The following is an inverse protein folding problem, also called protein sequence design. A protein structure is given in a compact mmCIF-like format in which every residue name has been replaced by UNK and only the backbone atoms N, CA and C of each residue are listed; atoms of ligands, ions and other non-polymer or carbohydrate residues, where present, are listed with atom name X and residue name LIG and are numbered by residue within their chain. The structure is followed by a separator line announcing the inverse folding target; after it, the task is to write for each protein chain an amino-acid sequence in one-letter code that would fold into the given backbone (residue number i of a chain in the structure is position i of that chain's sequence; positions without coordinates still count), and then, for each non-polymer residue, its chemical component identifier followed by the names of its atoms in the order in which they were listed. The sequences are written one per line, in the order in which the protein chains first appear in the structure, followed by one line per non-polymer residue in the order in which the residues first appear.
data_IF_695471652229
#
_entry.id   IF_695471652229
#
_cell.length_a   1.000
_cell.length_b   1.000
_cell.length_c   1.000
_cell.angle_alpha   90.00
_cell.angle_beta   90.00
_cell.angle_gamma   90.00
#
_symmetry.space_group_name_H-M   'P 1'
#
loop_
_entity.id
_entity.type
_entity.pdbx_description
1 polymer ?
#
# COMPACT_ATOMS: atom_id res chain seq x y z
N UNK A 1 44.41 -18.06 19.09
CA UNK A 1 44.51 -17.28 18.20
C UNK A 1 43.34 -16.93 17.44
N UNK A 2 42.70 -18.28 17.02
CA UNK A 2 41.51 -18.22 16.30
C UNK A 2 40.33 -17.74 16.91
N UNK A 3 40.83 -17.26 18.06
CA UNK A 3 39.62 -16.67 19.06
C UNK A 3 39.26 -15.42 18.96
N UNK A 4 40.34 -14.96 19.03
CA UNK A 4 40.49 -13.36 18.69
C UNK A 4 39.93 -12.71 17.18
N UNK A 5 40.44 -13.80 16.13
CA UNK A 5 39.72 -13.35 15.07
C UNK A 5 38.06 -13.75 15.04
N UNK A 6 37.88 -14.64 15.57
CA UNK A 6 36.14 -15.17 15.88
C UNK A 6 35.33 -14.48 16.12
N UNK A 7 35.76 -12.96 17.34
CA UNK A 7 35.67 -12.44 18.16
C UNK A 7 35.10 -11.09 16.88
N UNK A 8 36.16 -11.00 16.38
CA UNK A 8 35.84 -9.62 15.27
C UNK A 8 34.81 -9.98 14.60
N UNK A 9 34.68 -11.59 13.87
CA UNK A 9 34.41 -11.62 12.79
C UNK A 9 32.67 -11.92 13.47
N UNK A 10 32.41 -12.49 14.70
CA UNK A 10 31.16 -12.32 14.98
C UNK A 10 30.29 -11.01 14.75
N UNK A 11 31.42 -10.14 15.31
CA UNK A 11 30.95 -8.77 15.66
C UNK A 11 30.51 -8.37 14.23
N UNK A 12 30.99 -8.15 13.52
CA UNK A 12 30.81 -8.02 11.86
C UNK A 12 29.62 -8.53 11.49
N UNK A 13 29.33 -10.55 11.57
CA UNK A 13 28.19 -10.93 11.49
C UNK A 13 26.80 -10.75 11.85
N UNK A 14 27.04 -9.85 13.49
CA UNK A 14 26.09 -9.47 14.33
C UNK A 14 25.61 -8.36 13.36
N UNK A 15 26.55 -7.54 12.78
CA UNK A 15 25.94 -6.28 12.38
C UNK A 15 25.20 -6.37 11.07
N UNK A 16 25.68 -7.51 10.04
CA UNK A 16 25.71 -8.17 8.95
C UNK A 16 24.12 -8.52 9.14
N UNK A 17 23.95 -9.53 10.14
CA UNK A 17 22.82 -10.28 10.35
C UNK A 17 21.43 -9.32 11.01
N UNK A 18 22.25 -8.47 11.66
CA UNK A 18 21.05 -6.95 12.54
C UNK A 18 20.51 -6.59 10.94
N UNK A 19 21.71 -5.98 10.47
CA UNK A 19 20.94 -5.22 8.79
C UNK A 19 20.09 -6.18 8.51
N UNK A 20 20.55 -7.64 7.65
CA UNK A 20 19.74 -8.56 7.71
C UNK A 20 18.40 -8.69 7.66
N UNK A 21 17.89 -8.65 9.14
CA UNK A 21 17.05 -9.11 9.76
C UNK A 21 16.12 -7.58 10.20
N UNK A 22 16.56 -6.67 10.24
CA UNK A 22 15.85 -5.48 9.58
C UNK A 22 15.21 -4.96 8.28
N UNK A 23 16.27 -5.47 7.57
CA UNK A 23 15.85 -5.15 6.09
C UNK A 23 14.43 -6.41 5.48
N UNK A 24 14.86 -6.95 6.15
CA UNK A 24 13.66 -8.92 5.71
C UNK A 24 12.17 -8.27 6.87
N UNK A 25 12.44 -7.66 8.05
CA UNK A 25 11.42 -7.32 8.49
C UNK A 25 10.55 -5.49 7.98
N UNK A 26 11.24 -5.29 6.94
CA UNK A 26 10.64 -3.87 6.10
C UNK A 26 9.98 -4.33 5.05
N UNK A 27 11.30 -5.85 4.25
CA UNK A 27 10.46 -6.25 3.21
C UNK A 27 9.00 -7.25 3.81
N UNK A 28 9.39 -7.44 4.28
CA UNK A 28 8.01 -8.48 4.84
C UNK A 28 6.66 -7.73 4.95
N UNK A 29 7.25 -6.74 5.91
CA UNK A 29 5.23 -5.43 6.02
C UNK A 29 5.23 -4.64 4.24
N UNK A 30 6.08 -4.52 3.51
CA UNK A 30 6.00 -4.28 2.52
C UNK A 30 5.25 -5.36 1.70
N UNK A 31 5.90 -6.64 1.31
CA UNK A 31 4.71 -7.62 0.87
C UNK A 31 3.49 -7.92 1.36
N UNK A 32 3.24 -7.70 2.79
CA UNK A 32 1.87 -7.98 3.19
C UNK A 32 1.11 -6.53 3.01
N UNK A 33 1.11 -5.58 2.87
CA UNK A 33 0.97 -4.37 2.09
C UNK A 33 0.71 -4.27 0.32
N UNK A 34 1.68 -5.49 -0.20
CA UNK A 34 1.55 -5.42 -1.61
C UNK A 34 0.35 -6.60 -2.13
N UNK A 35 0.07 -7.54 -0.83
CA UNK A 35 -1.18 -8.47 -0.78
C UNK A 35 -2.18 -7.89 -0.61
N UNK A 36 -2.77 -6.90 0.14
CA UNK A 36 -3.64 -6.15 0.59
C UNK A 36 -4.13 -5.15 -0.73
N UNK A 37 -3.29 -4.73 -1.27
CA UNK A 37 -3.97 -3.96 -2.61
C UNK A 37 -4.47 -4.95 -3.81
N UNK A 38 -5.32 -4.38 -3.96
CA UNK A 38 -6.60 -4.80 -5.27
C UNK A 38 -5.91 -5.41 -6.88
N UNK A 39 -6.39 -6.78 -6.88
CA UNK A 39 -5.34 -7.02 -8.22
C UNK A 39 -5.75 -6.05 -9.33
N UNK A 40 -5.02 -5.71 -10.13
CA UNK A 40 -5.27 -4.70 -11.20
C UNK A 40 -6.72 -5.20 -12.26
N UNK A 41 -6.46 -6.84 -12.89
CA UNK A 41 -7.47 -7.39 -13.32
C UNK A 41 -8.72 -7.07 -12.66
N UNK A 42 -8.59 -7.35 -11.28
CA UNK A 42 -10.44 -7.18 -10.75
C UNK A 42 -10.75 -5.80 -10.42
N UNK A 43 -10.17 -4.32 -10.80
CA UNK A 43 -10.59 -3.43 -10.88
C UNK A 43 -11.43 -3.21 -12.26
N UNK A 44 -10.74 -3.44 -12.94
CA UNK A 44 -11.10 -3.64 -14.58
C UNK A 44 -12.56 -4.64 -14.97
N UNK A 45 -12.69 -5.75 -14.10
CA UNK A 45 -13.65 -6.73 -14.46
C UNK A 45 -14.56 -6.73 -12.97
N UNK A 46 -15.54 -5.60 -13.68
CA UNK A 46 -16.85 -4.97 -13.03
C UNK A 46 -17.74 -5.70 -13.46
N UNK A 47 -18.37 -6.89 -12.91
CA UNK A 47 -19.92 -6.98 -13.68
C UNK A 47 -20.87 -6.74 -12.94
N UNK A 48 -21.32 -6.25 -13.36
CA UNK A 48 -22.59 -5.06 -13.13
C UNK A 48 -23.70 -4.71 -14.21
N UNK A 49 -25.01 -4.69 -13.94
CA UNK A 49 -26.22 -4.19 -14.63
C UNK A 49 -26.39 -3.30 -14.78
N UNK A 50 -25.97 -2.25 -13.96
CA UNK A 50 -26.18 -0.76 -13.90
C UNK A 50 -24.58 -0.53 -13.37
N UNK A 51 -25.22 1.29 -14.07
CA UNK A 51 -23.66 2.13 -13.71
C UNK A 51 -23.39 2.21 -11.81
N UNK A 52 -24.63 2.66 -10.97
CA UNK A 52 -24.72 2.02 -9.49
C UNK A 52 -23.72 0.77 -9.32
N UNK A 53 -23.72 -0.30 -9.90
CA UNK A 53 -23.66 -1.67 -9.34
C UNK A 53 -22.32 -1.57 -10.00
N UNK A 54 -21.84 -0.89 -10.79
CA UNK A 54 -19.97 -1.25 -11.45
C UNK A 54 -19.87 -0.27 -10.56
N UNK A 55 -19.84 1.45 -9.81
CA UNK A 55 -19.48 2.04 -9.45
C UNK A 55 -18.68 1.19 -7.70
N UNK A 56 -20.27 0.50 -7.39
CA UNK A 56 -20.18 -0.16 -6.15
C UNK A 56 -19.15 -1.27 -6.29
N UNK A 57 -19.35 -2.40 -7.35
CA UNK A 57 -18.14 -2.87 -7.41
C UNK A 57 -16.61 -2.44 -7.43
N UNK A 58 -16.38 -1.45 -8.18
CA UNK A 58 -15.38 -0.84 -8.76
C UNK A 58 -14.78 -0.70 -6.77
N UNK A 59 -15.78 0.23 -6.65
CA UNK A 59 -15.34 0.84 -5.11
C UNK A 59 -14.76 -0.37 -4.41
N UNK A 60 -15.67 -1.57 -4.08
CA UNK A 60 -15.11 -2.81 -3.44
C UNK A 60 -13.81 -3.40 -3.63
N UNK A 61 -13.61 -3.00 -5.44
CA UNK A 61 -12.04 -3.83 -5.78
C UNK A 61 -10.89 -2.81 -5.82
N UNK A 62 -11.12 -1.54 -5.15
CA UNK A 62 -10.88 -0.53 -4.87
C UNK A 62 -10.00 -0.37 -2.91
N UNK A 63 -10.46 -1.39 -2.49
CA UNK A 63 -10.55 -1.50 -1.11
C UNK A 63 -8.98 -2.06 -0.88
N UNK A 64 -8.35 -1.42 0.10
CA UNK A 64 -6.87 -1.71 0.22
C UNK A 64 -6.52 -2.23 1.78
N UNK A 65 -7.71 -2.81 2.32
CA UNK A 65 -7.29 -2.83 3.65
C UNK A 65 -6.52 -2.80 4.52
N UNK A 66 -5.43 -3.51 4.79
CA UNK A 66 -4.68 -3.19 5.82
C UNK A 66 -3.32 -2.61 5.48
N UNK A 67 -3.15 -2.24 4.45
CA UNK A 67 -2.04 -2.23 2.92
C UNK A 67 -1.66 -0.76 3.88
N UNK A 68 -1.81 0.18 4.55
CA UNK A 68 -1.85 1.07 5.49
C UNK A 68 -0.77 0.98 6.42
N UNK A 69 -1.72 0.60 7.26
CA UNK A 69 -1.27 0.17 8.33
C UNK A 69 0.26 -1.04 8.40
N UNK A 70 0.38 -1.57 7.09
CA UNK A 70 1.74 -2.39 6.80
C UNK A 70 2.92 -1.35 6.16
N UNK A 71 2.44 -0.20 5.14
CA UNK A 71 3.27 0.31 4.67
C UNK A 71 3.71 1.56 6.12
N UNK A 72 3.54 2.07 7.20
CA UNK A 72 3.46 2.50 8.40
C UNK A 72 4.27 1.63 9.07
N UNK A 73 3.93 0.26 9.71
CA UNK A 73 4.88 -0.57 9.78
C UNK A 73 6.14 -0.60 8.86
N UNK A 74 6.31 -0.84 8.03
CA UNK A 74 7.35 -1.27 7.05
C UNK A 74 8.45 0.51 7.17
N UNK A 75 7.52 1.53 7.61
CA UNK A 75 8.45 3.00 7.42
C UNK A 75 8.98 3.07 8.64
N UNK A 76 8.09 2.73 9.62
CA UNK A 76 8.68 2.58 11.01
C UNK A 76 9.94 1.55 11.39
N UNK A 77 10.13 0.73 10.87
CA UNK A 77 10.83 -0.68 11.02
C UNK A 77 12.36 -0.11 10.23
N UNK A 78 11.87 0.80 9.15
CA UNK A 78 13.10 1.40 8.57
C UNK A 78 13.68 2.78 9.02
N UNK A 79 13.34 3.39 9.46
CA UNK A 79 13.84 4.09 10.38
C UNK A 79 14.55 4.22 11.49
N UNK A 80 14.06 2.87 12.44
CA UNK A 80 14.73 2.50 13.40
C UNK A 80 16.25 1.79 13.17
N UNK A 81 15.79 1.05 12.19
CA UNK A 81 17.01 0.50 11.12
C UNK A 81 17.82 1.59 11.25
N UNK A 82 17.59 2.56 10.34
CA UNK A 82 18.49 3.97 9.81
C UNK A 82 19.19 4.32 11.23
N UNK A 83 18.37 4.66 12.29
CA UNK A 83 18.99 5.32 13.87
C UNK A 83 20.12 3.98 13.90
N UNK A 84 19.80 3.01 14.04
CA UNK A 84 21.03 1.97 14.62
C UNK A 84 21.72 1.26 13.63
N UNK A 85 22.12 2.82 12.98
CA UNK A 85 22.79 2.18 11.56
C UNK A 85 22.97 1.06 11.19
N UNK A 86 21.64 0.01 11.31
CA UNK A 86 21.50 -1.20 10.84
C UNK A 86 21.88 -1.37 9.43
N UNK A 87 21.69 -0.28 8.62
CA UNK A 87 21.75 -0.29 7.19
C UNK A 87 23.24 0.32 6.56
N UNK A 88 23.84 -0.66 5.37
CA UNK A 88 24.74 0.16 4.78
C UNK A 88 24.45 0.77 3.44
N UNK A 89 23.50 0.40 3.01
CA UNK A 89 22.86 1.21 1.44
C UNK A 89 21.35 0.38 1.35
N UNK A 90 20.58 1.34 1.80
CA UNK A 90 19.16 1.33 1.96
C UNK A 90 18.24 1.97 1.21
N UNK A 91 18.55 3.25 0.11
CA UNK A 91 18.37 3.45 -0.72
C UNK A 91 16.98 2.74 -1.19
N UNK A 92 17.48 1.94 -2.40
CA UNK A 92 16.46 1.12 -2.81
C UNK A 92 14.87 0.54 -1.89
N UNK A 93 15.19 0.37 -0.83
CA UNK A 93 14.41 0.09 0.39
C UNK A 93 13.45 1.22 0.51
N UNK A 94 13.92 2.39 0.75
CA UNK A 94 13.29 3.68 1.25
C UNK A 94 12.53 4.37 -0.01
N UNK A 95 13.14 4.03 -1.39
CA UNK A 95 12.79 4.43 -2.55
C UNK A 95 11.38 3.16 -2.70
N UNK A 96 11.25 1.68 -2.44
CA UNK A 96 10.16 0.97 -2.52
C UNK A 96 9.08 1.71 -0.99
N UNK A 97 9.46 1.92 0.00
CA UNK A 97 8.10 1.94 0.54
C UNK A 97 7.72 3.24 0.39
N UNK A 98 8.39 4.44 -0.13
CA UNK A 98 7.45 5.70 -0.79
C UNK A 98 6.72 5.08 -1.98
N UNK A 99 7.02 4.19 -2.81
CA UNK A 99 6.49 3.94 -4.13
C UNK A 99 5.26 3.46 -3.37
N UNK A 100 5.06 2.56 -2.64
CA UNK A 100 4.33 1.86 -2.21
C UNK A 100 3.54 2.83 -1.33
N UNK A 101 3.87 3.90 -0.52
CA UNK A 101 2.91 4.59 0.00
C UNK A 101 2.74 5.33 -0.99
N UNK A 102 2.83 5.91 -1.71
CA UNK A 102 2.12 6.64 -3.02
C UNK A 102 1.31 5.71 -3.46
N UNK A 103 1.08 4.47 -4.01
CA UNK A 103 0.41 3.78 -4.51
C UNK A 103 -1.13 3.59 -3.86
N UNK A 104 -0.68 3.29 -2.42
CA UNK A 104 -1.55 2.93 -1.63
C UNK A 104 -2.45 4.60 -1.49
N UNK A 105 -2.06 5.58 -1.40
CA UNK A 105 -2.20 6.86 -1.41
C UNK A 105 -3.33 7.05 -2.46
N UNK A 106 -3.10 6.77 -3.16
CA UNK A 106 -3.71 7.25 -5.53
C UNK A 106 -4.96 6.03 -5.05
N UNK A 107 -4.78 4.72 -4.74
CA UNK A 107 -5.70 3.78 -4.53
C UNK A 107 -6.96 4.23 -3.92
N UNK A 108 -6.57 4.81 -2.75
CA UNK A 108 -7.68 5.51 -1.90
C UNK A 108 -8.49 6.72 -2.52
N UNK A 109 -7.32 7.20 -2.71
CA UNK A 109 -7.96 8.77 -3.53
C UNK A 109 -8.95 8.13 -4.27
N UNK A 110 -8.48 7.32 -5.66
CA UNK A 110 -9.48 7.15 -6.42
C UNK A 110 -11.00 6.23 -5.91
N UNK A 111 -11.09 5.29 -4.68
CA UNK A 111 -12.04 4.81 -3.95
C UNK A 111 -12.51 6.13 -3.57
N UNK A 112 -12.09 7.11 -2.68
CA UNK A 112 -13.22 8.39 -2.88
C UNK A 112 -14.10 8.81 -3.91
N UNK A 113 -13.19 8.93 -4.93
CA UNK A 113 -13.92 9.33 -6.22
C UNK A 113 -14.85 8.58 -6.20
N UNK A 114 -14.27 7.48 -6.55
CA UNK A 114 -16.08 6.36 -7.07
C UNK A 114 -16.53 6.75 -5.68
N UNK A 115 -16.39 7.15 -4.43
CA UNK A 115 -17.91 6.86 -3.22
C UNK A 115 -18.37 8.13 -3.80
N UNK A 116 -17.99 8.77 -4.09
CA UNK A 116 -18.61 10.60 -4.36
C UNK A 116 -19.35 10.24 -5.59
N UNK A 117 -19.30 9.64 -6.55
CA UNK A 117 -19.85 9.80 -7.93
C UNK A 117 -21.25 8.68 -7.78
N UNK A 118 -21.05 7.79 -6.81
CA UNK A 118 -21.76 7.10 -5.96
C UNK A 118 -23.44 7.75 -5.31
N UNK A 119 -23.18 8.75 -4.66
CA UNK A 119 -23.68 9.86 -4.54
C UNK A 119 -23.95 10.75 -5.37
N UNK A 120 -22.98 10.97 -6.20
CA UNK A 120 -23.50 12.36 -7.81
C UNK A 120 -24.46 11.58 -8.54
N UNK A 121 -24.27 10.64 -8.97
CA UNK A 121 -25.15 10.03 -10.11
C UNK A 121 -26.62 9.71 -9.57
N UNK A 122 -26.86 9.26 -8.87
CA UNK A 122 -28.38 9.44 -8.24
C UNK A 122 -28.90 10.65 -8.41
N UNK A 123 -28.20 11.35 -7.77
CA UNK A 123 -28.81 13.20 -8.20
C UNK A 123 -29.05 13.59 -9.19
N UNK A 124 -27.94 13.20 -10.28
CA UNK A 124 -28.21 13.94 -11.40
C UNK A 124 -29.04 13.34 -11.94
N UNK A 125 -29.31 11.93 -12.11
CA UNK A 125 -30.12 11.39 -12.56
C UNK A 125 -31.65 11.15 -12.02
N UNK A 126 -31.95 12.01 -10.72
CA UNK A 126 -33.26 12.69 -10.24
C UNK A 126 -33.32 14.13 -11.20
N UNK A 127 -32.03 14.64 -11.01
CA UNK A 127 -32.53 16.39 -11.86
C UNK A 127 -32.80 15.93 -13.24
N UNK A 128 -32.45 14.70 -13.90
CA UNK A 128 -32.59 14.74 -15.40
C UNK A 128 -33.97 14.49 -15.47
N UNK A 129 -34.55 13.83 -14.64
CA UNK A 129 -35.71 13.25 -14.70
C UNK A 129 -36.89 14.22 -14.41
N UNK A 130 -36.44 15.39 -13.37
CA UNK A 130 -37.27 16.38 -13.25
C UNK A 130 -37.42 17.12 -14.49
N UNK A 131 -36.32 17.90 -14.74
CA UNK A 131 -36.21 18.34 -16.21
C UNK A 131 -37.39 18.10 -17.46
N UNK A 132 -37.00 16.79 -17.12
CA UNK A 132 -37.86 15.99 -18.50
C UNK A 132 -38.78 15.86 -18.04
N UNK A 133 -39.54 15.84 -17.26
CA UNK A 133 -41.30 16.10 -16.78
C UNK A 133 -41.51 17.63 -17.12
N UNK A 134 -40.40 18.42 -16.52
CA UNK A 134 -40.91 19.94 -16.41
C UNK A 134 -41.33 20.02 -18.20
N UNK A 135 -40.66 19.27 -19.06
CA UNK A 135 -41.10 19.51 -20.84
C UNK A 135 -42.29 19.04 -21.04
#
# INVERSE_FOLDING_TARGET
MSGMSQSTFDDDDLFGEAAAETRAEVEEHLAAARKELPAAADVWETDADNVLGALNGLKSALDVGDAIDHVRSAKKAYVLGERADAFEDAEDLKAEIDELESLVSDVEGAAEEVASLTGTIPAIRGALQDAADDE
#
